data_IF_680052577909
#
_entry.id   IF_680052577909
#
_cell.length_a   1.000
_cell.length_b   1.000
_cell.length_c   1.000
_cell.angle_alpha   90.00
_cell.angle_beta   90.00
_cell.angle_gamma   90.00
#
_symmetry.space_group_name_H-M   'P 1'
#
loop_
_entity.id
_entity.type
_entity.pdbx_description
1 polymer ?
#
# COMPACT_ATOMS: atom_id res chain seq x y z
N UNK A 1 -1.75 -3.85 -15.80
CA UNK A 1 -1.52 -2.65 -15.14
C UNK A 1 -2.31 -2.50 -13.81
N UNK A 2 -2.98 -3.10 -12.83
CA UNK A 2 -3.80 -2.86 -11.85
C UNK A 2 -2.23 -3.58 -10.64
N UNK A 3 -1.71 -4.38 -11.32
CA UNK A 3 -0.25 -5.18 -10.53
C UNK A 3 0.77 -3.75 -9.34
N UNK A 4 0.78 -2.66 -10.38
CA UNK A 4 2.34 -1.74 -9.68
C UNK A 4 0.99 -0.21 -9.57
N UNK A 5 -0.46 -0.34 -9.78
CA UNK A 5 -0.75 0.87 -10.18
C UNK A 5 -1.94 0.79 -8.89
N UNK A 6 -1.44 1.13 -7.79
CA UNK A 6 -2.67 1.63 -6.60
C UNK A 6 -3.68 2.77 -7.20
N UNK A 7 -4.83 2.21 -6.68
CA UNK A 7 -5.81 3.41 -7.23
C UNK A 7 -5.94 4.69 -6.39
N UNK A 8 -4.73 5.00 -5.29
CA UNK A 8 -4.34 6.34 -5.86
C UNK A 8 -3.55 7.10 -6.54
N UNK A 9 -2.60 6.39 -7.28
CA UNK A 9 -1.82 6.84 -8.09
C UNK A 9 -2.08 7.36 -9.69
N UNK A 10 -3.26 6.93 -10.13
CA UNK A 10 -4.13 7.67 -11.21
C UNK A 10 -3.28 8.38 -12.12
N UNK A 11 -2.75 9.44 -11.31
CA UNK A 11 -2.53 10.78 -12.49
C UNK A 11 -0.63 10.06 -12.58
N UNK A 12 0.36 9.60 -11.96
CA UNK A 12 1.25 9.26 -12.31
C UNK A 12 1.00 7.86 -13.37
N UNK A 13 -0.27 7.34 -13.84
CA UNK A 13 0.02 6.19 -14.63
C UNK A 13 -0.35 7.11 -16.12
N UNK A 14 -1.43 8.10 -15.59
CA UNK A 14 -1.90 8.47 -16.79
C UNK A 14 -0.34 9.51 -17.98
N UNK A 15 0.56 10.07 -17.12
CA UNK A 15 1.70 10.12 -17.01
C UNK A 15 2.65 9.35 -18.41
N UNK A 16 3.00 8.14 -17.76
CA UNK A 16 2.97 6.88 -18.18
C UNK A 16 2.53 6.35 -19.41
N UNK A 17 1.69 6.20 -19.74
CA UNK A 17 1.03 6.08 -20.57
C UNK A 17 1.28 6.71 -21.95
N UNK A 18 0.74 8.27 -21.22
CA UNK A 18 0.75 9.71 -22.42
C UNK A 18 2.20 9.38 -22.88
N UNK A 19 3.44 8.94 -22.63
CA UNK A 19 4.79 9.08 -22.09
C UNK A 19 5.15 8.04 -23.32
N UNK A 20 4.63 6.93 -23.04
CA UNK A 20 4.91 5.46 -23.72
C UNK A 20 3.99 5.30 -25.07
N UNK A 21 2.73 6.24 -25.59
CA UNK A 21 2.21 6.79 -26.46
C UNK A 21 3.08 7.32 -27.55
N UNK A 22 3.75 9.14 -27.02
CA UNK A 22 4.59 9.84 -27.58
C UNK A 22 5.95 9.02 -28.25
N UNK A 23 6.38 8.37 -27.45
CA UNK A 23 7.80 7.53 -27.81
C UNK A 23 7.71 6.67 -29.06
N UNK A 24 6.65 5.42 -28.80
CA UNK A 24 6.08 4.69 -29.47
C UNK A 24 5.78 5.65 -31.01
N UNK A 25 4.70 6.19 -31.17
CA UNK A 25 4.82 7.15 -32.26
C UNK A 25 5.63 7.84 -33.04
N UNK A 26 6.55 8.80 -32.23
CA UNK A 26 7.93 8.49 -33.16
C UNK A 26 9.12 7.27 -33.21
N UNK A 27 8.89 6.49 -32.80
CA UNK A 27 9.72 5.45 -33.65
C UNK A 27 8.87 4.49 -34.96
N UNK A 28 7.91 4.54 -35.05
CA UNK A 28 6.85 4.18 -35.75
C UNK A 28 6.79 4.87 -37.42
N UNK A 29 7.47 6.13 -36.51
CA UNK A 29 6.77 7.34 -37.64
C UNK A 29 5.26 7.84 -37.62
N UNK A 30 4.57 7.37 -37.06
CA UNK A 30 2.92 7.26 -37.45
C UNK A 30 1.82 6.72 -35.99
N UNK A 31 0.74 6.73 -36.17
CA UNK A 31 -0.16 6.05 -35.33
C UNK A 31 -0.68 5.04 -35.55
N UNK A 32 -0.47 4.47 -36.81
CA UNK A 32 -0.67 2.80 -37.07
C UNK A 32 0.19 2.37 -38.52
N UNK A 33 0.67 0.84 -38.69
CA UNK A 33 1.17 0.66 -39.41
C UNK A 33 0.29 0.30 -40.48
N UNK A 34 -0.93 -0.63 -40.18
CA UNK A 34 -1.92 -0.96 -41.33
C UNK A 34 -2.50 -0.19 -42.71
N UNK A 35 -2.58 -0.32 -43.68
CA UNK A 35 -2.64 0.32 -44.88
C UNK A 35 -4.25 0.53 -44.96
N UNK A 36 -4.74 1.51 -43.72
CA UNK A 36 -5.51 1.99 -43.50
C UNK A 36 -6.31 3.58 -43.76
N UNK A 37 -5.00 4.35 -44.20
CA UNK A 37 -5.19 5.64 -44.28
C UNK A 37 -6.50 6.14 -45.80
N UNK A 38 -6.38 5.49 -46.66
CA UNK A 38 -7.76 5.59 -47.43
C UNK A 38 -8.69 5.71 -46.75
N UNK A 39 -9.45 4.06 -45.81
CA UNK A 39 -10.54 3.91 -45.09
C UNK A 39 -10.58 5.09 -43.66
N UNK A 40 -9.51 5.73 -43.34
CA UNK A 40 -9.80 6.39 -42.32
C UNK A 40 -9.76 7.83 -43.07
N UNK A 41 -9.85 8.30 -44.54
CA UNK A 41 -9.95 9.55 -44.57
C UNK A 41 -11.88 9.65 -45.32
N UNK A 42 -11.83 8.28 -45.85
CA UNK A 42 -13.09 8.20 -46.03
C UNK A 42 -14.38 8.08 -45.27
N UNK A 43 -14.29 7.83 -43.69
CA UNK A 43 -14.65 7.42 -43.02
C UNK A 43 -14.96 6.15 -42.58
N UNK A 44 -14.13 6.11 -41.76
CA UNK A 44 -13.86 4.69 -40.60
C UNK A 44 -14.49 4.64 -39.64
N UNK A 45 -15.07 3.03 -38.88
CA UNK A 45 -15.38 2.85 -37.61
C UNK A 45 -14.04 2.46 -36.97
N UNK A 46 -13.69 2.82 -36.03
CA UNK A 46 -12.41 2.40 -35.15
C UNK A 46 -12.36 2.34 -33.59
N UNK A 47 -11.75 1.09 -33.30
CA UNK A 47 -12.08 0.49 -31.92
C UNK A 47 -10.33 1.11 -31.02
N UNK A 48 -10.37 1.51 -30.43
CA UNK A 48 -9.36 1.17 -29.56
C UNK A 48 -9.39 0.37 -27.76
N UNK A 49 -8.67 -0.71 -28.02
CA UNK A 49 -9.04 -1.99 -27.17
C UNK A 49 -8.04 -1.23 -25.94
N UNK A 50 -8.17 -1.28 -24.63
CA UNK A 50 -7.51 -1.19 -23.33
C UNK A 50 -6.93 0.44 -23.72
N UNK A 51 -7.78 2.16 -24.19
CA UNK A 51 -7.25 3.04 -24.57
C UNK A 51 -6.54 3.67 -23.57
N UNK A 52 -6.97 3.21 -22.25
CA UNK A 52 -6.32 4.51 -21.27
C UNK A 52 -6.54 5.87 -20.75
N UNK A 53 -5.70 6.74 -20.86
CA UNK A 53 -6.39 8.01 -21.52
C UNK A 53 -6.97 8.45 -22.41
N UNK A 54 -6.80 7.34 -23.60
CA UNK A 54 -7.25 7.80 -25.03
C UNK A 54 -6.37 8.99 -25.64
N UNK A 55 -4.92 8.85 -25.54
CA UNK A 55 -4.11 9.91 -26.16
C UNK A 55 -4.65 9.57 -27.34
N UNK A 56 -3.81 8.80 -27.72
CA UNK A 56 -4.11 7.85 -29.07
C UNK A 56 -4.79 8.03 -30.30
N UNK A 57 -6.54 7.54 -29.60
CA UNK A 57 -7.66 7.70 -30.31
C UNK A 57 -7.82 9.08 -30.65
N UNK A 58 -7.63 10.50 -29.14
CA UNK A 58 -7.70 11.89 -29.75
C UNK A 58 -7.01 12.30 -30.21
N UNK A 59 -5.80 11.56 -30.31
CA UNK A 59 -4.84 12.05 -31.96
C UNK A 59 -5.60 11.89 -33.04
N UNK A 60 -5.66 10.32 -33.60
CA UNK A 60 -6.13 9.61 -34.82
C UNK A 60 -7.65 10.67 -35.07
N UNK A 61 -8.30 11.03 -33.99
CA UNK A 61 -9.37 12.04 -34.42
C UNK A 61 -9.69 13.18 -35.03
N UNK A 62 -8.32 13.89 -34.56
CA UNK A 62 -7.90 15.22 -35.09
C UNK A 62 -7.32 14.93 -36.26
N UNK A 63 -6.74 14.08 -37.02
CA UNK A 63 -6.06 13.60 -38.48
C UNK A 63 -6.83 13.28 -39.16
N UNK A 64 -7.95 12.51 -38.69
CA UNK A 64 -8.86 12.05 -39.37
C UNK A 64 -10.03 12.43 -39.14
N UNK A 65 -10.93 13.19 -38.85
CA UNK A 65 -12.27 13.64 -38.71
C UNK A 65 -13.60 13.09 -38.99
N UNK A 66 -13.11 12.22 -40.30
CA UNK A 66 -14.38 11.75 -40.92
C UNK A 66 -14.61 10.16 -40.24
N UNK A 67 -14.00 9.85 -39.75
CA UNK A 67 -13.69 8.71 -38.89
C UNK A 67 -14.64 8.64 -37.52
N UNK A 68 -15.29 7.66 -37.51
CA UNK A 68 -15.73 7.67 -35.76
C UNK A 68 -14.97 6.76 -34.81
N UNK A 69 -15.16 7.10 -33.58
CA UNK A 69 -14.05 6.61 -32.88
C UNK A 69 -14.92 5.81 -31.37
N UNK A 70 -14.06 4.85 -30.77
CA UNK A 70 -14.99 4.28 -29.96
C UNK A 70 -13.71 4.16 -29.22
N UNK A 71 -12.93 4.13 -27.82
CA UNK A 71 -12.36 4.04 -27.08
C UNK A 71 -13.01 2.71 -25.73
N UNK A 72 -12.17 1.64 -25.47
CA UNK A 72 -12.77 1.10 -24.63
C UNK A 72 -11.94 0.85 -23.43
N UNK A 73 -12.12 1.04 -22.02
CA UNK A 73 -10.92 0.55 -21.17
C UNK A 73 -11.32 0.21 -19.87
N UNK A 74 -10.66 -0.20 -18.80
CA UNK A 74 -11.59 -0.71 -17.39
C UNK A 74 -10.95 0.48 -16.65
N UNK A 75 -9.68 1.00 -16.63
CA UNK A 75 -9.71 2.23 -15.87
C UNK A 75 -10.63 3.37 -16.12
N UNK A 76 -10.75 4.29 -15.04
CA UNK A 76 -11.93 5.49 -15.68
C UNK A 76 -10.75 6.86 -15.68
N UNK A 77 -9.61 6.49 -16.84
CA UNK A 77 -8.80 7.30 -16.82
C UNK A 77 -9.20 8.27 -18.11
N UNK A 78 -10.58 8.36 -18.65
CA UNK A 78 -11.05 8.81 -20.00
C UNK A 78 -10.77 10.81 -19.25
N UNK A 79 -10.80 10.98 -20.81
CA UNK A 79 -10.48 12.50 -20.93
C UNK A 79 -11.66 13.32 -20.49
N UNK A 80 -11.89 14.95 -19.79
CA UNK A 80 -13.46 15.06 -19.45
C UNK A 80 -13.76 16.10 -20.64
N UNK A 81 -12.55 16.49 -21.59
CA UNK A 81 -13.01 17.32 -22.92
C UNK A 81 -12.45 16.31 -23.77
N UNK A 82 -13.33 15.43 -24.63
CA UNK A 82 -13.18 14.81 -25.81
C UNK A 82 -13.47 15.58 -27.35
N UNK A 83 -13.10 14.66 -28.61
CA UNK A 83 -13.46 15.50 -29.52
C UNK A 83 -15.01 14.55 -29.90
N UNK A 84 -15.62 15.39 -30.66
CA UNK A 84 -17.31 15.15 -31.07
C UNK A 84 -17.39 13.82 -31.78
N UNK A 85 -16.54 13.20 -32.14
CA UNK A 85 -16.32 11.91 -33.34
C UNK A 85 -15.82 10.58 -32.41
N UNK A 86 -15.02 11.16 -31.24
CA UNK A 86 -15.14 10.04 -29.97
C UNK A 86 -15.50 9.36 -29.00
N UNK A 87 -16.13 8.39 -28.70
CA UNK A 87 -16.68 7.98 -27.77
C UNK A 87 -16.07 7.19 -26.74
N UNK A 88 -15.63 7.25 -25.40
CA UNK A 88 -15.23 6.30 -24.31
C UNK A 88 -16.14 5.37 -23.55
N UNK A 89 -16.40 4.57 -23.14
CA UNK A 89 -16.77 3.30 -22.63
C UNK A 89 -15.46 2.73 -21.64
N UNK A 90 -16.41 2.88 -20.28
CA UNK A 90 -15.85 2.27 -19.10
C UNK A 90 -16.07 0.70 -19.23
N UNK A 91 -15.32 -0.86 -19.56
CA UNK A 91 -16.04 -1.62 -19.50
C UNK A 91 -14.98 -2.71 -19.71
N UNK A 92 -15.26 -4.23 -18.60
CA UNK A 92 -14.64 -5.39 -18.79
C UNK A 92 -14.53 -5.91 -19.55
N UNK A 93 -13.43 -5.95 -20.58
CA UNK A 93 -13.48 -6.56 -21.77
C UNK A 93 -12.65 -7.85 -21.72
N UNK A 94 -12.52 -8.50 -20.63
CA UNK A 94 -11.64 -9.91 -20.45
C UNK A 94 -12.90 -10.47 -20.41
N UNK A 95 -14.37 -10.65 -20.58
CA UNK A 95 -15.24 -11.61 -20.99
C UNK A 95 -15.74 -11.28 -22.41
N UNK A 96 -15.85 -9.95 -22.78
CA UNK A 96 -16.56 -10.31 -24.17
C UNK A 96 -16.44 -8.65 -24.30
N UNK A 97 -16.76 -8.17 -25.66
CA UNK A 97 -16.43 -6.60 -26.13
C UNK A 97 -17.86 -6.51 -26.12
N UNK A 98 -18.51 -5.54 -25.78
CA UNK A 98 -19.96 -4.76 -25.82
C UNK A 98 -20.54 -4.51 -27.25
N UNK A 99 -19.86 -5.22 -28.33
CA UNK A 99 -20.35 -4.83 -29.89
C UNK A 99 -21.03 -6.23 -30.32
N UNK A 100 -21.57 -5.92 -31.17
CA UNK A 100 -22.56 -6.34 -32.35
C UNK A 100 -21.39 -6.97 -33.41
N UNK A 101 -21.21 -8.14 -34.11
CA UNK A 101 -20.34 -8.29 -34.81
C UNK A 101 -20.45 -7.53 -36.00
N UNK A 102 -19.07 -7.70 -36.44
CA UNK A 102 -18.87 -6.53 -37.84
C UNK A 102 -18.80 -5.21 -37.69
N UNK A 103 -18.54 -4.83 -36.72
CA UNK A 103 -19.09 -3.50 -36.37
C UNK A 103 -18.00 -2.52 -36.74
N UNK A 104 -16.05 -2.92 -36.77
CA UNK A 104 -15.30 -2.25 -36.78
C UNK A 104 -14.74 -1.81 -37.76
N UNK A 105 -14.68 -1.10 -38.77
CA UNK A 105 -13.63 -1.22 -39.75
C UNK A 105 -12.00 -1.08 -39.53
N UNK A 106 -11.45 -0.43 -38.40
CA UNK A 106 -9.89 -1.00 -37.73
C UNK A 106 -10.02 -0.92 -37.02
N UNK A 107 -9.08 -2.15 -35.46
CA UNK A 107 -9.25 -2.04 -34.43
C UNK A 107 -7.47 -1.50 -34.32
N UNK A 108 -7.40 -1.39 -32.97
CA UNK A 108 -6.27 -0.94 -32.15
C UNK A 108 -6.13 -1.61 -31.04
N UNK A 109 -5.34 -2.32 -30.65
CA UNK A 109 -4.97 -2.67 -29.28
C UNK A 109 -3.58 -2.37 -28.48
N UNK A 110 -2.99 -2.08 -27.63
CA UNK A 110 -2.01 -2.19 -27.28
C UNK A 110 -1.61 -2.21 -26.26
N UNK A 111 -0.51 -2.23 -25.71
CA UNK A 111 0.54 -2.45 -24.31
C UNK A 111 -0.36 -3.65 -23.49
N UNK A 112 -1.30 -4.51 -23.83
CA UNK A 112 -1.82 -5.56 -23.28
C UNK A 112 -0.84 -6.85 -22.98
N UNK A 113 0.49 -6.40 -23.04
CA UNK A 113 1.50 -7.79 -22.30
C UNK A 113 1.52 -7.62 -21.08
N UNK A 114 1.06 -6.48 -20.79
CA UNK A 114 0.79 -6.32 -19.12
C UNK A 114 -0.01 -6.79 -18.14
N UNK A 115 -1.21 -6.95 -18.99
CA UNK A 115 -2.66 -7.03 -18.16
C UNK A 115 -3.22 -8.51 -18.53
N UNK A 116 -3.09 -9.11 -19.77
CA UNK A 116 -3.79 -10.26 -20.60
C UNK A 116 -2.61 -11.60 -19.93
N UNK A 117 -3.36 -12.86 -19.81
CA UNK A 117 -2.96 -13.74 -19.81
C UNK A 117 -3.18 -14.87 -20.91
N UNK A 118 -2.27 -15.42 -21.35
CA UNK A 118 -2.25 -16.47 -22.66
C UNK A 118 -3.51 -16.83 -22.63
N UNK A 119 -4.18 -17.59 -21.90
CA UNK A 119 -5.88 -18.15 -21.53
C UNK A 119 -6.16 -17.23 -21.93
N UNK A 120 -6.61 -16.06 -21.46
CA UNK A 120 -7.22 -14.88 -22.19
C UNK A 120 -6.95 -14.35 -23.29
N UNK A 121 -5.81 -14.28 -23.80
CA UNK A 121 -5.47 -13.95 -25.61
C UNK A 121 -6.37 -15.18 -26.52
N UNK A 122 -6.10 -16.38 -26.26
CA UNK A 122 -6.48 -17.28 -26.79
C UNK A 122 -7.67 -17.88 -27.14
N UNK A 123 -8.18 -17.86 -25.15
CA UNK A 123 -9.62 -18.55 -25.53
C UNK A 123 -11.05 -17.30 -25.67
N UNK A 124 -10.68 -15.88 -25.81
CA UNK A 124 -11.69 -14.85 -25.64
C UNK A 124 -10.79 -13.70 -26.37
N UNK A 125 -9.89 -13.22 -26.44
CA UNK A 125 -9.44 -11.70 -26.82
C UNK A 125 -9.25 -11.65 -28.55
N UNK A 126 -8.81 -13.28 -29.16
CA UNK A 126 -8.45 -13.11 -30.83
C UNK A 126 -9.63 -13.39 -31.41
N UNK A 127 -10.76 -13.83 -30.73
CA UNK A 127 -12.06 -14.50 -31.06
C UNK A 127 -13.25 -13.06 -31.14
N UNK A 128 -13.12 -12.36 -29.70
CA UNK A 128 -13.81 -11.18 -29.98
C UNK A 128 -13.16 -9.69 -30.63
N UNK A 129 -11.84 -9.70 -30.74
CA UNK A 129 -11.52 -8.97 -32.55
C UNK A 129 -11.52 -9.21 -33.32
N UNK A 130 -12.24 -10.54 -33.62
CA UNK A 130 -12.10 -11.32 -34.86
C UNK A 130 -13.63 -10.55 -34.68
N UNK A 131 -14.35 -11.03 -34.32
CA UNK A 131 -15.95 -11.21 -34.26
C UNK A 131 -16.29 -9.49 -34.59
N UNK A 132 -15.76 -8.47 -33.84
CA UNK A 132 -16.14 -7.59 -33.83
C UNK A 132 -15.70 -6.51 -34.88
N UNK A 133 -14.69 -7.18 -35.64
CA UNK A 133 -13.54 -6.72 -37.05
C UNK A 133 -14.74 -6.75 -38.54
N UNK A 134 -14.69 -6.07 -39.14
CA UNK A 134 -16.01 -6.49 -40.17
C UNK A 134 -14.69 -6.97 -41.05
N UNK A 135 -15.31 -8.16 -42.15
CA UNK A 135 -14.56 -8.82 -43.02
C UNK A 135 -13.59 -7.54 -44.15
N UNK A 136 -12.50 -8.07 -43.97
CA UNK A 136 -11.57 -6.94 -45.03
C UNK A 136 -11.19 -5.92 -43.98
N UNK A 137 -11.73 -5.79 -42.54
CA UNK A 137 -11.19 -4.88 -41.93
C UNK A 137 -10.07 -5.35 -41.25
N UNK A 138 -9.37 -4.52 -40.32
CA UNK A 138 -7.92 -4.63 -40.01
C UNK A 138 -7.86 -4.78 -38.40
N UNK A 139 -7.01 -5.52 -38.15
CA UNK A 139 -7.08 -5.64 -36.77
C UNK A 139 -5.45 -5.30 -36.29
N UNK A 140 -4.60 -4.19 -35.39
CA UNK A 140 -3.16 -4.17 -34.89
C UNK A 140 -3.42 -4.70 -33.60
N UNK A 141 -2.09 -4.81 -33.66
CA UNK A 141 -1.99 -5.73 -31.75
C UNK A 141 -0.14 -4.87 -31.79
N UNK A 142 -0.50 -4.07 -31.28
CA UNK A 142 1.23 -3.64 -31.23
C UNK A 142 1.56 -3.62 -29.24
N UNK A 143 2.50 -4.35 -29.48
CA UNK A 143 3.56 -4.46 -27.49
C UNK A 143 5.00 -4.56 -28.08
N UNK A 144 5.75 -3.90 -26.67
CA UNK A 144 6.77 -3.97 -26.35
C UNK A 144 7.27 -5.28 -26.27
N UNK A 145 8.43 -6.05 -27.09
CA UNK A 145 9.34 -6.89 -26.18
C UNK A 145 10.21 -6.39 -25.01
N UNK A 146 10.37 -7.53 -23.83
CA UNK A 146 10.63 -7.17 -23.09
C UNK A 146 11.95 -8.25 -22.95
N UNK A 147 12.48 -8.50 -23.90
CA UNK A 147 13.62 -8.97 -24.47
C UNK A 147 14.86 -8.00 -24.72
N UNK A 148 15.30 -7.40 -23.52
CA UNK A 148 16.06 -6.12 -23.74
C UNK A 148 17.82 -6.74 -24.09
N UNK A 149 18.34 -6.71 -25.37
CA UNK A 149 20.06 -6.87 -25.74
C UNK A 149 20.88 -5.95 -25.46
N UNK A 150 21.93 -6.98 -24.80
CA UNK A 150 22.82 -5.64 -24.22
C UNK A 150 23.10 -5.07 -23.16
N UNK A 151 21.82 -5.64 -21.77
CA UNK A 151 21.27 -4.62 -21.12
C UNK A 151 22.59 -5.17 -19.42
N UNK A 152 22.94 -4.21 -19.43
CA UNK A 152 24.09 -3.81 -17.84
C UNK A 152 23.39 -4.72 -16.99
N UNK A 153 24.07 -4.53 -15.80
CA UNK A 153 23.76 -5.90 -14.51
C UNK A 153 22.61 -5.20 -13.82
N UNK A 154 22.24 -3.68 -13.87
CA UNK A 154 21.46 -3.23 -12.84
C UNK A 154 19.90 -3.36 -13.94
N UNK A 155 20.02 -2.94 -15.27
CA UNK A 155 18.73 -3.16 -15.83
C UNK A 155 18.51 -4.83 -16.10
N UNK A 156 19.43 -5.69 -16.49
CA UNK A 156 19.18 -7.48 -16.32
C UNK A 156 18.19 -7.54 -15.25
N UNK A 157 19.00 -7.55 -13.81
CA UNK A 157 18.25 -7.24 -12.97
C UNK A 157 16.66 -7.05 -12.55
N UNK A 158 16.76 -5.61 -12.90
CA UNK A 158 15.19 -5.02 -12.65
C UNK A 158 14.33 -5.25 -13.93
N UNK A 159 14.81 -6.01 -15.31
CA UNK A 159 13.99 -6.69 -16.11
C UNK A 159 13.39 -7.99 -15.68
N UNK A 160 14.84 -8.65 -15.31
CA UNK A 160 14.55 -10.03 -14.83
C UNK A 160 13.25 -9.97 -13.91
N UNK A 161 13.58 -9.50 -12.69
CA UNK A 161 12.26 -9.18 -11.73
C UNK A 161 11.16 -8.96 -12.18
N UNK A 162 11.11 -7.61 -13.04
CA UNK A 162 9.76 -7.54 -13.79
C UNK A 162 9.22 -8.43 -14.41
N UNK A 163 9.49 -9.21 -15.52
CA UNK A 163 9.01 -10.45 -16.17
C UNK A 163 8.99 -11.44 -15.19
N UNK A 164 9.48 -12.03 -13.89
CA UNK A 164 9.21 -12.49 -13.03
C UNK A 164 7.71 -12.60 -12.57
N UNK A 165 7.40 -11.28 -11.86
CA UNK A 165 6.28 -10.35 -11.57
C UNK A 165 4.86 -10.55 -12.66
N UNK A 166 5.12 -10.45 -13.90
CA UNK A 166 4.17 -10.51 -14.77
C UNK A 166 3.83 -12.27 -14.77
N UNK A 167 4.94 -13.05 -14.96
CA UNK A 167 4.99 -14.68 -14.97
C UNK A 167 3.91 -15.02 -13.58
N UNK A 168 4.38 -14.58 -12.68
CA UNK A 168 3.37 -15.19 -11.30
C UNK A 168 1.83 -14.24 -11.04
N UNK A 169 1.78 -14.01 -12.11
CA UNK A 169 -0.14 -13.67 -12.09
C UNK A 169 -0.36 -14.21 -14.06
N UNK A 170 0.61 -15.16 -14.17
CA UNK A 170 0.19 -15.77 -15.52
C UNK A 170 0.10 -15.49 -16.71
N UNK A 171 0.88 -14.14 -16.77
CA UNK A 171 1.10 -13.13 -18.09
C UNK A 171 2.46 -13.62 -18.28
N UNK A 172 2.22 -13.90 -19.91
CA UNK A 172 3.70 -14.02 -20.43
C UNK A 172 4.34 -12.70 -20.67
N UNK A 173 5.89 -12.50 -20.50
CA UNK A 173 6.44 -11.64 -21.56
C UNK A 173 6.86 -11.65 -22.58
N UNK A 174 6.32 -12.93 -23.04
CA UNK A 174 6.71 -13.49 -24.58
C UNK A 174 5.53 -13.51 -25.56
N UNK A 175 4.71 -13.17 -24.93
CA UNK A 175 3.47 -13.26 -25.91
C UNK A 175 3.42 -12.07 -27.12
N UNK A 176 4.62 -11.00 -27.41
CA UNK A 176 4.35 -10.35 -28.69
C UNK A 176 4.94 -11.55 -29.94
N UNK A 177 5.89 -12.26 -29.65
CA UNK A 177 6.26 -13.47 -30.27
C UNK A 177 5.32 -13.74 -30.59
N UNK A 178 4.24 -14.39 -29.71
CA UNK A 178 3.29 -16.07 -29.77
C UNK A 178 1.72 -15.13 -30.89
N UNK A 179 1.57 -13.75 -30.76
CA UNK A 179 0.71 -13.31 -31.81
C UNK A 179 0.82 -13.99 -33.02
N UNK A 180 1.87 -14.24 -33.71
CA UNK A 180 1.88 -14.42 -34.90
C UNK A 180 2.04 -16.06 -35.35
N UNK A 181 2.47 -16.83 -34.37
CA UNK A 181 2.06 -18.16 -33.89
C UNK A 181 0.48 -18.35 -33.71
N UNK A 182 -0.87 -17.63 -33.05
CA UNK A 182 -1.29 -18.04 -32.71
C UNK A 182 -2.54 -17.20 -33.62
N UNK A 183 -2.29 -16.09 -34.32
CA UNK A 183 -3.45 -15.37 -35.18
C UNK A 183 -3.71 -16.57 -36.46
N UNK A 184 -3.03 -17.07 -36.94
CA UNK A 184 -3.09 -17.95 -38.26
C UNK A 184 -4.12 -19.03 -38.08
N UNK A 185 -4.25 -19.50 -36.58
CA UNK A 185 -5.12 -20.35 -36.07
C UNK A 185 -6.63 -20.22 -35.45
N UNK A 186 -6.98 -18.82 -35.53
CA UNK A 186 -8.23 -18.20 -34.90
C UNK A 186 -9.10 -17.99 -36.87
N UNK A 187 -9.91 -18.71 -36.63
CA UNK A 187 -10.98 -18.81 -37.27
C UNK A 187 -11.41 -17.17 -37.98
N UNK A 188 -11.30 -17.01 -39.17
CA UNK A 188 -11.88 -15.46 -39.82
C UNK A 188 -10.46 -14.76 -40.08
N UNK A 189 -9.73 -15.20 -39.40
CA UNK A 189 -8.36 -14.35 -39.65
C UNK A 189 -7.96 -14.54 -41.02
N UNK A 190 -7.56 -13.78 -42.20
CA UNK A 190 -6.57 -14.21 -43.50
C UNK A 190 -5.13 -14.40 -43.17
N UNK A 191 -4.79 -15.70 -44.18
CA UNK A 191 -3.78 -15.97 -44.18
C UNK A 191 -2.38 -14.80 -43.87
N UNK A 192 -2.45 -13.75 -44.66
CA UNK A 192 -1.80 -12.79 -44.97
C UNK A 192 -1.30 -11.78 -43.56
N UNK A 193 -1.06 -12.37 -42.49
CA UNK A 193 -0.33 -11.57 -41.43
C UNK A 193 0.85 -10.92 -41.61
N UNK A 194 0.72 -9.50 -41.10
CA UNK A 194 1.89 -8.50 -41.57
C UNK A 194 2.42 -8.31 -40.14
N UNK A 195 3.57 -8.28 -40.04
CA UNK A 195 4.43 -8.24 -39.01
C UNK A 195 5.91 -7.62 -39.40
N UNK A 196 5.81 -5.87 -38.45
CA UNK A 196 7.15 -4.99 -38.67
C UNK A 196 7.68 -5.24 -37.20
N UNK A 197 9.09 -5.06 -37.06
CA UNK A 197 9.83 -5.00 -35.88
C UNK A 197 10.60 -3.99 -36.13
N UNK A 198 10.91 -2.92 -35.35
CA UNK A 198 11.75 -1.93 -34.68
C UNK A 198 12.38 -1.84 -33.23
N UNK A 199 13.54 -1.87 -34.03
CA UNK A 199 14.86 -1.93 -32.55
C UNK A 199 15.11 -0.59 -32.06
N UNK A 200 15.50 -0.13 -30.92
CA UNK A 200 15.59 1.20 -30.47
C UNK A 200 16.92 1.04 -29.29
N UNK A 201 18.01 1.51 -29.17
CA UNK A 201 18.65 2.01 -28.38
C UNK A 201 18.36 2.25 -27.01
N UNK A 202 18.51 1.65 -25.99
CA UNK A 202 18.37 2.58 -24.47
C UNK A 202 19.97 2.71 -24.22
N UNK A 203 19.81 4.05 -24.19
CA UNK A 203 21.36 4.86 -23.60
C UNK A 203 21.30 4.59 -22.22
N UNK A 204 23.15 4.99 -21.94
CA UNK A 204 22.58 5.09 -20.38
C UNK A 204 22.95 6.89 -19.54
N UNK A 205 23.09 7.51 -20.84
CA UNK A 205 23.38 8.68 -21.66
C UNK A 205 22.57 9.55 -21.97
N UNK A 206 21.49 10.77 -22.16
CA UNK A 206 20.73 11.67 -22.63
C UNK A 206 21.71 11.64 -23.49
N UNK A 207 20.81 11.12 -24.61
CA UNK A 207 21.74 11.08 -26.44
C UNK A 207 21.19 12.40 -26.46
N UNK A 208 21.75 13.03 -28.04
CA UNK A 208 21.17 14.13 -28.70
C UNK A 208 20.27 13.74 -29.28
N UNK A 209 19.99 12.95 -29.57
CA UNK A 209 18.84 12.24 -29.91
C UNK A 209 17.98 12.20 -29.41
N UNK A 210 16.49 12.82 -29.70
CA UNK A 210 15.08 13.19 -28.94
C UNK A 210 14.13 11.98 -28.96
N UNK A 211 14.16 10.59 -29.60
CA UNK A 211 13.93 9.40 -29.44
C UNK A 211 14.46 8.46 -28.48
N UNK A 212 15.18 8.21 -28.51
CA UNK A 212 16.95 7.86 -27.78
C UNK A 212 16.57 8.63 -26.09
N UNK A 213 16.29 9.76 -26.10
CA UNK A 213 16.35 10.75 -24.88
C UNK A 213 14.59 10.61 -24.14
N UNK A 214 13.77 10.37 -25.01
CA UNK A 214 12.35 10.41 -24.71
C UNK A 214 12.36 8.60 -24.27
N UNK A 215 12.94 7.43 -24.99
CA UNK A 215 12.68 5.93 -24.77
C UNK A 215 12.92 6.24 -23.65
N UNK A 216 14.29 5.90 -23.21
CA UNK A 216 15.00 6.36 -21.97
C UNK A 216 14.55 6.53 -20.83
N UNK A 217 13.91 7.65 -20.97
CA UNK A 217 12.93 8.19 -19.91
C UNK A 217 11.62 7.68 -19.63
N UNK A 218 11.22 7.40 -20.76
CA UNK A 218 9.77 6.23 -20.56
C UNK A 218 10.35 5.00 -19.55
N UNK A 219 11.46 4.52 -20.23
CA UNK A 219 11.74 2.92 -19.48
C UNK A 219 12.25 3.68 -17.67
N UNK A 220 12.91 4.36 -17.97
CA UNK A 220 13.44 5.27 -16.33
C UNK A 220 12.52 5.52 -15.66
N UNK A 221 11.38 6.13 -15.93
CA UNK A 221 10.36 6.78 -15.19
C UNK A 221 8.94 4.84 -14.73
N UNK A 222 8.89 4.14 -16.35
CA UNK A 222 8.54 2.74 -15.91
C UNK A 222 9.18 2.28 -14.66
N UNK A 223 10.57 2.03 -14.50
CA UNK A 223 11.02 1.34 -13.67
C UNK A 223 11.02 1.91 -12.55
N UNK A 224 11.18 3.36 -11.99
CA UNK A 224 11.03 3.98 -11.10
C UNK A 224 9.70 3.56 -10.62
N UNK A 225 8.79 3.53 -11.00
CA UNK A 225 7.30 3.48 -10.86
C UNK A 225 7.27 2.30 -9.98
N UNK A 226 7.54 0.61 -11.02
CA UNK A 226 7.91 -0.28 -10.50
C UNK A 226 8.40 -0.67 -9.55
N UNK A 227 9.54 0.11 -9.04
CA UNK A 227 10.46 0.04 -8.32
C UNK A 227 9.74 0.59 -6.67
N UNK A 228 9.07 1.53 -6.79
CA UNK A 228 8.49 2.55 -5.48
C UNK A 228 7.16 1.44 -5.40
N UNK A 229 6.50 0.98 -6.12
CA UNK A 229 5.60 -0.03 -6.05
C UNK A 229 5.83 -1.02 -5.06
N UNK A 230 7.40 -1.81 -5.45
CA UNK A 230 7.92 -3.09 -4.59
C UNK A 230 7.83 -2.17 -3.63
N UNK A 231 8.63 -1.17 -3.37
CA UNK A 231 9.13 -0.58 -2.17
C UNK A 231 8.10 -0.06 -1.06
N UNK A 232 6.90 -0.53 -1.34
CA UNK A 232 5.58 -0.18 -0.79
C UNK A 232 5.41 -1.50 0.05
N UNK A 233 5.68 -2.80 -0.73
CA UNK A 233 5.39 -3.74 -0.56
C UNK A 233 6.42 -4.10 0.69
N UNK A 234 7.79 -3.84 0.18
CA UNK A 234 8.65 -4.08 0.93
C UNK A 234 8.87 -3.01 2.53
N UNK A 235 8.16 -1.99 2.35
CA UNK A 235 7.94 -0.79 3.72
C UNK A 235 6.93 -1.95 4.61
N UNK A 236 6.05 -2.22 3.78
CA UNK A 236 5.01 -2.94 4.59
C UNK A 236 5.59 -3.98 5.59
N UNK A 237 6.72 -4.93 5.13
CA UNK A 237 7.21 -5.87 5.36
C UNK A 237 7.92 -4.86 6.57
N UNK A 238 9.23 -4.18 6.26
CA UNK A 238 10.27 -3.30 7.07
C UNK A 238 9.49 -2.77 8.19
N UNK A 239 8.45 -2.11 7.98
CA UNK A 239 7.61 -1.19 8.73
C UNK A 239 7.72 -2.21 10.05
N UNK A 240 7.72 -3.76 9.75
CA UNK A 240 7.44 -4.72 10.97
C UNK A 240 8.36 -4.28 12.22
N UNK A 241 9.65 -4.31 11.05
CA UNK A 241 11.31 -3.92 11.77
C UNK A 241 11.56 -2.72 12.45
N UNK A 242 10.60 -1.96 11.75
CA UNK A 242 10.75 -0.01 12.42
C UNK A 242 9.69 -0.04 13.59
N UNK A 243 8.44 -0.84 13.40
CA UNK A 243 7.79 -1.13 14.58
C UNK A 243 8.38 -1.30 15.71
N UNK A 244 8.98 -2.83 15.45
CA UNK A 244 9.80 -3.15 16.78
C UNK A 244 10.94 -2.21 17.03
N UNK A 245 11.57 -1.63 16.25
CA UNK A 245 12.86 -0.87 16.69
C UNK A 245 11.81 0.49 17.43
N UNK A 246 10.91 1.32 17.03
CA UNK A 246 10.25 1.93 17.35
C UNK A 246 9.94 1.49 18.93
N UNK A 247 9.27 0.38 19.37
CA UNK A 247 8.75 0.00 20.45
C UNK A 247 9.59 -0.33 21.34
N UNK A 248 10.44 -1.07 21.14
CA UNK A 248 11.90 -1.04 21.75
C UNK A 248 12.82 -0.01 22.05
N UNK A 249 12.64 1.19 21.66
CA UNK A 249 13.04 2.35 21.82
C UNK A 249 12.48 3.44 22.61
N UNK A 250 11.25 3.47 22.55
CA UNK A 250 10.21 3.79 23.14
C UNK A 250 9.92 2.98 24.57
N UNK A 251 9.73 1.64 24.65
CA UNK A 251 9.85 1.66 26.02
C UNK A 251 11.34 1.24 26.66
N UNK A 252 12.32 1.70 26.14
CA UNK A 252 13.69 1.86 26.88
C UNK A 252 13.34 3.38 27.29
N UNK A 253 13.36 4.45 26.24
CA UNK A 253 13.32 5.92 26.84
C UNK A 253 12.20 6.18 28.07
N UNK A 254 10.96 5.38 28.07
CA UNK A 254 10.01 5.67 29.38
C UNK A 254 10.78 5.03 30.56
N UNK A 255 11.10 3.65 30.11
CA UNK A 255 11.16 3.06 31.71
C UNK A 255 12.50 3.14 32.51
N UNK A 256 13.87 3.21 31.42
CA UNK A 256 14.77 3.42 31.72
C UNK A 256 14.75 4.42 32.72
N UNK A 257 14.58 5.89 32.28
CA UNK A 257 14.42 6.92 34.02
C UNK A 257 14.13 6.73 34.80
N UNK A 258 12.42 5.91 34.74
CA UNK A 258 11.36 5.14 35.61
C UNK A 258 12.37 4.49 36.70
N UNK A 259 13.33 3.14 36.21
CA UNK A 259 13.46 2.13 37.05
C UNK A 259 14.59 2.61 37.75
N UNK A 260 15.71 3.54 36.87
CA UNK A 260 16.56 4.22 37.33
C UNK A 260 16.14 5.09 39.18
N UNK A 261 15.38 6.06 38.86
CA UNK A 261 15.38 6.73 39.47
C UNK A 261 14.31 6.31 41.04
N UNK A 262 13.46 4.83 40.43
CA UNK A 262 12.85 4.31 41.77
C UNK A 262 13.77 3.07 42.48
N UNK A 263 15.20 2.47 41.46
CA UNK A 263 15.88 2.11 42.44
C UNK A 263 16.86 2.39 42.95
N UNK A 264 17.18 3.64 42.69
CA UNK A 264 18.26 4.47 43.26
C UNK A 264 17.37 5.18 44.40
N UNK A 265 16.31 5.57 44.72
CA UNK A 265 15.80 5.80 45.74
C UNK A 265 15.18 5.21 46.80
N UNK A 266 14.47 3.51 46.26
CA UNK A 266 13.54 2.92 46.94
C UNK A 266 14.07 1.58 46.92
N UNK A 267 15.11 1.47 46.28
CA UNK A 267 16.01 0.16 46.60
C UNK A 267 17.41 0.04 47.11
N UNK A 268 17.43 -1.34 48.32
CA UNK A 268 18.94 -1.47 48.56
C UNK A 268 19.18 -2.58 48.46
N UNK A 269 20.85 -2.64 48.57
CA UNK A 269 21.73 -3.81 47.59
C UNK A 269 22.37 -2.77 46.90
N UNK A 270 24.06 -4.02 45.63
CA UNK A 270 24.93 -3.58 45.73
C UNK A 270 24.89 -2.55 44.01
N UNK A 271 25.68 -2.03 43.50
CA UNK A 271 25.49 -1.20 42.91
C UNK A 271 25.30 -2.00 41.61
N UNK A 272 25.90 -3.20 41.22
CA UNK A 272 25.65 -4.42 40.77
C UNK A 272 24.19 -5.08 40.62
N UNK A 273 23.71 -5.28 41.46
CA UNK A 273 22.07 -5.41 41.39
C UNK A 273 21.72 -4.90 41.13
N UNK A 274 21.45 -3.00 41.52
CA UNK A 274 20.30 -2.07 40.99
C UNK A 274 20.68 -2.24 39.90
N UNK A 275 21.74 -1.70 39.37
CA UNK A 275 22.47 -1.91 37.79
C UNK A 275 21.47 -2.80 36.35
N UNK A 276 21.76 -4.12 37.19
CA UNK A 276 21.21 -5.81 36.96
C UNK A 276 19.51 -5.38 36.61
N UNK A 277 18.82 -5.09 37.62
CA UNK A 277 17.72 -4.80 37.78
C UNK A 277 16.74 -3.66 36.93
N UNK A 278 17.95 -2.72 36.52
CA UNK A 278 17.55 -1.43 35.88
C UNK A 278 17.21 -1.74 34.20
N UNK A 279 18.29 -2.34 34.01
CA UNK A 279 18.40 -3.40 33.02
C UNK A 279 17.40 -4.60 32.59
N UNK A 280 17.55 -5.00 33.32
CA UNK A 280 16.19 -6.46 32.80
C UNK A 280 14.96 -5.79 32.87
N UNK A 281 14.70 -5.02 34.01
CA UNK A 281 13.10 -4.38 33.62
C UNK A 281 12.84 -3.72 32.52
N UNK A 282 14.06 -2.54 31.99
CA UNK A 282 13.97 -1.97 30.78
C UNK A 282 13.87 -3.04 29.60
N UNK A 283 14.94 -3.97 29.21
CA UNK A 283 15.07 -4.65 28.40
C UNK A 283 13.41 -5.56 28.53
N UNK A 284 13.19 -6.26 29.69
CA UNK A 284 11.50 -6.87 29.68
C UNK A 284 10.39 -5.86 29.15
N UNK A 285 10.53 -4.57 29.38
CA UNK A 285 9.20 -3.55 28.73
C UNK A 285 9.41 -3.17 27.45
N UNK A 286 10.69 -3.27 27.45
CA UNK A 286 10.97 -2.75 25.75
C UNK A 286 10.59 -3.83 25.11
N UNK A 287 11.23 -5.53 25.23
CA UNK A 287 11.04 -6.24 24.34
C UNK A 287 9.19 -6.95 24.35
N UNK A 288 8.26 -6.43 25.61
CA UNK A 288 7.09 -6.59 25.58
C UNK A 288 6.64 -6.20 24.88
N UNK A 289 6.74 -4.44 24.23
CA UNK A 289 5.87 -3.27 23.56
C UNK A 289 6.81 -3.78 22.34
N UNK A 290 8.13 -4.06 21.68
CA UNK A 290 8.04 -4.77 20.52
C UNK A 290 7.85 -5.37 19.62
N UNK A 291 7.20 -6.68 21.02
CA UNK A 291 6.67 -8.29 20.57
C UNK A 291 4.98 -7.74 20.13
N UNK A 292 4.31 -6.78 21.20
CA UNK A 292 3.13 -6.50 20.95
C UNK A 292 2.96 -5.55 19.72
N UNK A 293 4.09 -5.08 19.13
CA UNK A 293 4.00 -4.25 17.91
C UNK A 293 3.87 -4.68 16.66
N UNK A 294 5.12 -6.62 16.86
CA UNK A 294 5.14 -7.31 15.87
C UNK A 294 3.69 -8.00 15.42
N UNK A 295 3.30 -8.46 17.01
CA UNK A 295 1.89 -9.36 16.48
C UNK A 295 0.66 -8.95 16.30
N UNK A 296 0.47 -7.52 16.50
CA UNK A 296 -0.51 -6.74 15.95
C UNK A 296 -0.46 -6.28 14.65
N UNK A 297 0.75 -5.93 13.92
CA UNK A 297 0.61 -5.86 12.88
C UNK A 297 0.70 -6.92 11.86
N UNK A 298 1.32 -7.91 12.53
CA UNK A 298 1.67 -9.19 11.69
C UNK A 298 -0.22 -9.98 11.23
N UNK A 299 -0.92 -9.74 12.68
CA UNK A 299 -1.94 -10.30 12.73
C UNK A 299 -2.95 -9.15 11.86
N UNK A 300 -3.12 -7.94 11.74
CA UNK A 300 -3.81 -6.82 10.53
C UNK A 300 -3.40 -7.23 9.35
N UNK A 301 -1.77 -7.58 9.12
CA UNK A 301 -1.74 -7.44 7.57
C UNK A 301 -2.53 -9.42 6.89
N UNK A 302 -2.74 -10.27 7.89
CA UNK A 302 -3.27 -11.26 7.74
C UNK A 302 -4.78 -11.37 7.73
N UNK A 303 -5.17 -10.51 8.74
CA UNK A 303 -6.71 -10.29 8.25
C UNK A 303 -7.02 -9.83 6.97
N UNK A 304 -6.06 -8.39 6.72
CA UNK A 304 -6.18 -7.94 5.06
C UNK A 304 -6.44 -8.94 4.34
N UNK A 305 -5.60 -9.90 4.09
CA UNK A 305 -5.24 -10.68 2.96
C UNK A 305 -6.27 -11.49 2.93
N UNK A 306 -6.61 -12.10 4.42
CA UNK A 306 -8.11 -13.16 4.36
C UNK A 306 -9.44 -12.21 3.72
N UNK A 307 -9.44 -11.65 4.09
CA UNK A 307 -10.87 -10.73 3.57
C UNK A 307 -10.97 -9.33 2.95
N UNK A 308 -9.95 -9.32 1.77
CA UNK A 308 -9.36 -8.52 0.61
C UNK A 308 -9.46 -6.86 1.18
N UNK A 309 -10.06 -6.27 2.78
CA UNK A 309 -10.26 -5.09 2.88
C UNK A 309 -10.29 -5.15 4.41
N UNK A 310 -9.71 -4.25 5.20
CA UNK A 310 -9.81 -3.92 6.56
C UNK A 310 -11.18 -3.60 7.20
N UNK A 311 -11.34 -4.10 7.74
CA UNK A 311 -12.83 -4.36 8.87
C UNK A 311 -12.70 -3.50 9.75
N UNK A 312 -13.39 -2.72 10.74
CA UNK A 312 -13.45 -1.92 11.76
C UNK A 312 -12.66 -2.93 13.61
N UNK A 313 -13.42 -4.39 13.33
CA UNK A 313 -13.17 -5.11 14.13
C UNK A 313 -11.46 -6.06 14.29
N UNK A 314 -10.81 -5.62 13.00
CA UNK A 314 -9.57 -6.03 12.67
C UNK A 314 -8.91 -5.72 13.77
N UNK A 315 -8.69 -4.69 14.39
CA UNK A 315 -7.76 -3.45 15.02
C UNK A 315 -8.15 -4.39 16.51
N UNK A 316 -9.19 -4.42 16.63
CA UNK A 316 -9.35 -5.48 18.17
C UNK A 316 -9.24 -6.67 18.75
N UNK A 317 -9.69 -7.55 17.48
CA UNK A 317 -9.12 -9.08 17.62
C UNK A 317 -7.87 -9.10 17.88
N UNK A 318 -7.07 -8.14 16.56
CA UNK A 318 -5.31 -7.99 16.70
C UNK A 318 -4.66 -7.65 17.95
N UNK A 319 -5.60 -6.68 18.90
CA UNK A 319 -5.25 -5.90 20.23
C UNK A 319 -5.63 -6.64 21.50
N UNK A 320 -6.68 -7.84 21.01
CA UNK A 320 -6.74 -8.75 22.26
C UNK A 320 -5.81 -9.87 22.35
N UNK A 321 -5.43 -10.64 21.03
CA UNK A 321 -4.35 -11.39 20.81
C UNK A 321 -2.86 -10.99 21.00
N UNK A 322 -2.84 -10.51 20.74
CA UNK A 322 -1.56 -9.29 21.23
C UNK A 322 -1.24 -9.17 22.29
N UNK A 323 -2.36 -8.77 23.33
CA UNK A 323 -2.36 -8.53 24.62
C UNK A 323 -2.12 -9.57 25.64
N UNK A 324 -3.26 -10.78 25.27
CA UNK A 324 -2.66 -11.70 26.01
C UNK A 324 -1.16 -12.40 25.40
N UNK A 325 -0.78 -12.83 24.75
CA UNK A 325 0.42 -13.42 24.43
C UNK A 325 1.67 -12.58 25.06
N UNK A 326 1.25 -11.15 25.25
CA UNK A 326 2.41 -10.50 25.49
C UNK A 326 2.60 -9.70 26.91
N UNK A 327 1.04 -9.65 27.38
CA UNK A 327 1.01 -9.07 28.86
C UNK A 327 0.28 -9.94 29.69
N UNK A 328 -0.47 -10.77 29.03
CA UNK A 328 -1.02 -12.04 29.92
C UNK A 328 -0.22 -12.81 31.24
N UNK A 329 1.17 -12.08 31.23
CA UNK A 329 2.30 -12.90 32.70
C UNK A 329 1.57 -11.93 33.74
N UNK A 330 1.38 -12.48 35.20
CA UNK A 330 1.17 -11.93 36.17
C UNK A 330 2.86 -11.19 36.60
N UNK A 331 3.52 -10.07 36.24
CA UNK A 331 4.44 -9.63 36.90
C UNK A 331 4.50 -8.11 36.86
N UNK A 332 5.64 -7.60 37.74
CA UNK A 332 5.65 -6.45 38.36
C UNK A 332 5.11 -4.98 37.16
N UNK A 333 6.39 -5.18 35.93
CA UNK A 333 6.25 -4.70 34.84
C UNK A 333 5.38 -4.58 34.35
N UNK A 334 4.53 -6.06 33.76
CA UNK A 334 3.13 -6.03 33.11
C UNK A 334 1.48 -5.23 33.96
N UNK A 335 2.01 -5.90 35.09
CA UNK A 335 0.78 -5.12 35.78
C UNK A 335 0.87 -3.83 35.78
N UNK A 336 1.90 -2.89 36.06
CA UNK A 336 2.10 -1.40 35.82
C UNK A 336 1.77 -0.78 34.69
N UNK A 337 2.02 -1.95 33.45
CA UNK A 337 1.23 -1.12 31.91
C UNK A 337 0.28 -1.62 31.99
N UNK A 338 -0.40 -2.29 32.15
CA UNK A 338 -1.73 -3.33 31.81
C UNK A 338 -2.55 -2.11 32.92
N UNK A 339 -2.68 -2.03 34.25
CA UNK A 339 -3.48 -0.97 34.86
C UNK A 339 -3.11 0.85 34.55
N UNK A 340 -2.15 0.72 34.28
CA UNK A 340 -1.58 2.46 33.37
C UNK A 340 -2.82 2.58 32.40
N UNK A 341 -2.79 1.44 31.10
CA UNK A 341 -3.62 1.50 30.14
C UNK A 341 -4.98 1.33 30.42
N UNK A 342 -5.41 0.78 31.64
CA UNK A 342 -6.83 0.54 31.77
C UNK A 342 -7.32 1.73 32.31
N UNK A 343 -6.31 2.54 33.36
CA UNK A 343 -7.21 3.58 34.22
C UNK A 343 -6.91 4.56 32.79
N UNK A 344 -6.43 4.78 31.83
CA UNK A 344 -6.32 5.77 30.21
C UNK A 344 -7.72 5.38 29.71
N UNK A 345 -7.84 3.90 29.65
CA UNK A 345 -9.02 3.57 28.80
C UNK A 345 -10.36 3.82 29.43
N UNK A 346 -10.77 3.49 30.79
CA UNK A 346 -11.44 4.16 31.22
C UNK A 346 -11.71 5.75 31.37
N UNK A 347 -10.84 6.29 31.52
CA UNK A 347 -11.48 7.87 31.55
C UNK A 347 -11.27 8.13 29.62
N UNK A 348 -10.90 7.55 28.83
CA UNK A 348 -11.59 7.54 27.36
C UNK A 348 -12.48 7.08 27.21
N UNK A 349 -13.05 6.01 28.04
CA UNK A 349 -14.63 5.67 27.71
C UNK A 349 -15.48 6.34 28.23
N UNK A 350 -15.06 7.26 29.73
CA UNK A 350 -15.93 8.20 30.08
C UNK A 350 -15.79 9.60 29.43
N UNK A 351 -15.49 9.69 28.87
CA UNK A 351 -15.13 11.16 27.68
C UNK A 351 -15.88 10.95 25.91
N UNK A 352 -15.96 9.02 25.86
CA UNK A 352 -16.42 8.70 24.51
C UNK A 352 -17.99 9.92 24.07
N UNK A 353 -18.84 9.67 25.10
CA UNK A 353 -20.21 10.30 24.63
C UNK A 353 -20.12 11.55 24.73
N UNK A 354 -18.90 12.02 25.41
CA UNK A 354 -19.18 13.63 25.11
C UNK A 354 -18.54 14.07 23.86
N UNK A 355 -17.65 13.32 23.18
CA UNK A 355 -16.87 13.49 21.92
C UNK A 355 -17.84 13.03 21.10
N UNK A 356 -18.81 12.15 21.34
CA UNK A 356 -19.93 11.85 20.13
C UNK A 356 -20.90 12.68 20.32
N UNK A 357 -21.00 14.09 21.14
CA UNK A 357 -21.93 14.61 20.92
C UNK A 357 -23.09 14.01 21.90
N UNK A 358 -23.50 13.08 22.30
CA UNK A 358 -24.66 11.97 22.99
C UNK A 358 -24.76 12.88 24.55
N UNK A 359 -24.12 13.31 25.53
CA UNK A 359 -24.34 14.41 26.75
C UNK A 359 -23.02 15.66 26.48
N UNK A 360 -23.69 16.75 26.82
CA UNK A 360 -22.45 17.92 27.23
C UNK A 360 -21.53 17.59 28.43
N UNK A 361 -20.14 18.29 28.98
CA UNK A 361 -19.37 18.02 29.80
C UNK A 361 -19.54 18.64 30.50
N UNK A 362 -19.92 17.56 32.32
CA UNK A 362 -19.61 17.88 33.35
C UNK A 362 -19.23 19.57 33.81
N UNK A 363 -19.70 20.68 34.59
CA UNK A 363 -19.03 21.56 34.86
C UNK A 363 -17.86 20.91 36.15
N UNK A 364 -16.72 21.23 36.67
CA UNK A 364 -15.53 20.39 37.72
C UNK A 364 -15.77 18.97 37.62
N UNK A 365 -15.81 18.71 36.11
CA UNK A 365 -15.57 16.74 36.39
C UNK A 365 -14.39 16.42 36.69
N UNK A 366 -13.29 17.09 36.70
CA UNK A 366 -12.10 16.17 37.91
C UNK A 366 -11.88 16.69 38.80
N UNK A 367 -11.94 17.98 39.19
CA UNK A 367 -12.03 18.32 40.83
C UNK A 367 -12.80 17.02 41.77
N UNK A 368 -13.96 16.89 41.18
CA UNK A 368 -15.07 15.78 41.84
C UNK A 368 -14.45 14.59 41.68
N UNK A 369 -14.24 13.93 40.78
CA UNK A 369 -13.54 13.06 40.23
C UNK A 369 -11.81 12.93 41.10
N UNK A 370 -11.13 13.70 41.38
CA UNK A 370 -10.39 13.82 42.40
C UNK A 370 -10.84 13.78 43.78
N UNK A 371 -11.50 14.69 44.23
CA UNK A 371 -11.84 14.38 45.42
C UNK A 371 -12.57 12.71 46.09
N UNK A 372 -13.49 12.15 45.22
CA UNK A 372 -13.69 10.62 45.08
C UNK A 372 -13.05 9.59 45.19
N UNK A 373 -11.83 10.06 44.47
CA UNK A 373 -10.01 8.69 44.44
C UNK A 373 -9.89 9.28 45.47
N UNK A 374 -9.58 10.33 45.52
CA UNK A 374 -8.89 10.45 47.20
C UNK A 374 -9.50 10.06 48.27
N UNK A 375 -10.95 10.30 48.62
CA UNK A 375 -11.54 9.67 49.82
C UNK A 375 -11.52 8.11 49.90
N UNK A 376 -12.10 7.35 48.91
CA UNK A 376 -11.87 6.54 48.70
C UNK A 376 -10.44 5.81 48.91
N UNK A 377 -9.59 6.01 48.73
CA UNK A 377 -7.93 6.41 49.17
C UNK A 377 -8.09 5.71 50.24
N UNK A 378 -8.21 7.09 51.00
CA UNK A 378 -8.37 7.31 53.11
C UNK A 378 -9.11 6.29 53.59
N UNK A 379 -10.28 6.09 52.90
CA UNK A 379 -11.33 4.94 53.42
C UNK A 379 -10.43 3.96 53.41
N UNK A 380 -10.05 3.26 52.34
CA UNK A 380 -9.24 1.88 52.02
C UNK A 380 -8.20 2.06 52.80
N UNK A 381 -7.61 2.60 53.03
CA UNK A 381 -6.03 2.68 53.79
C UNK A 381 -6.10 2.85 55.07
N UNK A 382 -7.58 2.87 56.07
CA UNK A 382 -7.80 3.16 56.77
C UNK A 382 -8.41 1.82 57.33
N UNK A 383 -9.27 0.90 56.50
CA UNK A 383 -10.19 -0.54 57.00
C UNK A 383 -9.82 -1.52 55.88
N UNK A 384 -9.22 -1.09 55.09
CA UNK A 384 -8.69 -2.48 54.46
C UNK A 384 -7.71 -2.63 53.66
N UNK A 385 -6.30 -2.13 54.25
CA UNK A 385 -5.24 -1.52 53.69
C UNK A 385 -4.32 -2.43 52.92
N UNK A 386 -4.34 -3.85 52.91
CA UNK A 386 -3.69 -4.72 52.43
C UNK A 386 -4.51 -5.13 50.94
N UNK A 387 -6.02 -4.61 50.47
CA UNK A 387 -6.31 -4.18 49.26
C UNK A 387 -5.31 -3.47 48.63
N UNK A 388 -4.85 -2.54 49.39
CA UNK A 388 -4.14 -1.09 48.07
C UNK A 388 -2.93 -1.44 47.46
N UNK A 389 -2.23 -0.81 46.25
CA UNK A 389 -1.27 -1.10 45.88
C UNK A 389 0.25 -0.84 46.76
N UNK A 390 0.85 -2.09 47.15
CA UNK A 390 2.10 -2.19 47.81
C UNK A 390 2.54 -0.64 47.92
N UNK A 391 2.83 -0.05 46.67
CA UNK A 391 3.66 0.89 46.67
C UNK A 391 3.24 2.12 47.58
N UNK A 392 1.66 2.31 47.33
CA UNK A 392 0.86 3.09 47.53
C UNK A 392 0.48 2.86 48.77
N UNK A 393 0.32 1.81 49.93
CA UNK A 393 0.21 1.30 51.27
C UNK A 393 1.62 2.16 51.85
N UNK A 394 2.72 2.17 50.87
CA UNK A 394 4.57 2.11 51.30
C UNK A 394 4.65 3.54 52.07
N UNK A 395 3.93 4.52 50.79
CA UNK A 395 3.40 6.06 50.78
C UNK A 395 2.68 6.96 51.68
N UNK A 396 1.64 6.07 51.72
CA UNK A 396 0.60 6.18 52.74
C UNK A 396 1.33 6.17 54.06
N UNK A 397 1.71 5.15 54.30
CA UNK A 397 2.18 5.05 55.67
C UNK A 397 3.35 5.84 56.18
N UNK A 398 4.95 5.99 55.28
CA UNK A 398 5.42 6.86 55.34
C UNK A 398 4.56 8.49 55.39
N UNK A 399 3.50 9.03 54.67
CA UNK A 399 3.37 10.28 55.06
C UNK A 399 2.26 10.21 55.78
N UNK A 400 2.07 9.75 56.34
CA UNK A 400 0.36 9.92 57.60
C UNK A 400 1.05 9.32 58.36
N UNK A 401 1.17 7.76 58.69
CA UNK A 401 1.37 6.84 60.05
C UNK A 401 2.68 7.45 60.69
N UNK A 402 3.70 7.15 59.95
CA UNK A 402 5.30 7.92 59.94
C UNK A 402 5.47 8.85 60.16
N UNK A 403 4.64 9.98 60.03
CA UNK A 403 4.80 11.46 59.92
C UNK A 403 4.58 11.71 61.91
N UNK A 404 3.78 10.94 62.49
CA UNK A 404 3.26 10.83 63.76
C UNK A 404 4.32 10.67 64.71
N UNK A 405 5.66 10.09 64.20
CA UNK A 405 6.66 9.76 65.46
C UNK A 405 8.11 10.26 65.00
N UNK A 406 8.35 11.50 65.69
CA UNK A 406 10.02 12.24 65.91
C UNK A 406 10.10 12.01 67.17
N UNK A 407 11.40 11.72 66.91
CA UNK A 407 12.29 12.00 68.15
C UNK A 407 13.55 12.83 68.41
N UNK A 408 13.52 13.66 67.45
CA UNK A 408 14.82 14.61 67.31
C UNK A 408 14.84 15.42 66.45
N UNK A 409 14.84 16.93 66.15
CA UNK A 409 15.39 17.65 65.39
C UNK A 409 15.49 17.73 63.82
N UNK A 410 16.48 16.64 63.89
CA UNK A 410 16.93 15.89 63.06
C UNK A 410 16.19 15.04 61.86
N UNK A 411 15.68 14.01 62.97
CA UNK A 411 14.23 13.67 61.92
C UNK A 411 13.43 14.10 61.54
N UNK A 412 12.93 15.30 62.27
CA UNK A 412 11.80 15.93 61.52
C UNK A 412 12.05 16.50 60.71
N UNK A 413 13.71 17.37 60.36
CA UNK A 413 13.90 18.46 59.06
C UNK A 413 14.65 17.39 58.04
N UNK A 414 14.93 16.50 58.19
CA UNK A 414 15.68 15.49 56.72
C UNK A 414 14.87 14.44 56.82
N UNK A 415 15.00 13.47 57.57
CA UNK A 415 14.28 12.11 57.16
C UNK A 415 13.98 11.37 58.58
N UNK A 416 12.62 11.49 58.20
CA UNK A 416 11.91 10.54 59.44
C UNK A 416 12.24 8.76 58.77
N UNK A 417 12.16 8.34 60.15
CA UNK A 417 12.96 6.96 59.87
C UNK A 417 13.26 5.99 58.83
#
# INVERSE_FOLDING_TARGET
MELFFEKNNLGTVDEIIHLGHCVLREVWGGNFSSPIKPLLTSGAKVLDVGCGSGTWICEMSSDYPTSRYIGIDTLPLFPTTKPFNVQFIQHDFLSSLPFPDATFDFIHIRFMIFELTDTIWEQVMYSELVRVCKVGGWIEISDPELNLRHEGPITERTNNFFRRKLQSRGVNPEITSLHAHHLPSTPNISSNIYHEHREITISSRLSDDKVIQSFTTYMLESYRFILNSIGHELKLILNNNNGFRNGAVYGAKIRFPHALVMTFLFRTGSLKDKLYFIFDATKMHSANLAKFVTIYKTLMYLQRKMVGKEQNGHSFMAGLIGGYYVFGENNNVNQQIVLYVFARIMVGLAKLPVARRAMDEPKNTFPIFAAVVWGTVMWLFRHDRDVLQPSLQASMQYLYLDSDYWTTLKNFLWHNK
#
